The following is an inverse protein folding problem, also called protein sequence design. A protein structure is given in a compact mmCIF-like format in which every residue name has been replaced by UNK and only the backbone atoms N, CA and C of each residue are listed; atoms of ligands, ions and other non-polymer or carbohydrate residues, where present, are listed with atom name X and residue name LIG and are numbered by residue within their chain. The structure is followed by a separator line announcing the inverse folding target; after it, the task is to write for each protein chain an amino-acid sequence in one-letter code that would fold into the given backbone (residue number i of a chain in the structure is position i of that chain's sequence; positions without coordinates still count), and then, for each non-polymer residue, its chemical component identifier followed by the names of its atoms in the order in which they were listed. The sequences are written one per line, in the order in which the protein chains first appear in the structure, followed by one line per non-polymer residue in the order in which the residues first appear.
data_IF_670588217729
#
_entry.id   IF_670588217729
#
_cell.length_a   1.000
_cell.length_b   1.000
_cell.length_c   1.000
_cell.angle_alpha   90.00
_cell.angle_beta   90.00
_cell.angle_gamma   90.00
#
_symmetry.space_group_name_H-M   'P 1'
#
loop_
_entity.id
_entity.type
_entity.pdbx_description
1 polymer ?
#
# COMPACT_ATOMS: atom_id res chain seq x y z
N UNK A 1 23.15 -18.95 5.23
CA UNK A 1 21.78 -18.49 4.53
C UNK A 1 21.29 -19.01 2.77
N UNK A 2 20.74 -19.69 2.55
CA UNK A 2 20.49 -20.02 1.01
C UNK A 2 20.25 -19.63 0.41
N UNK A 3 20.77 -19.26 -0.57
CA UNK A 3 20.80 -18.43 -2.24
C UNK A 3 19.27 -18.44 -2.55
N UNK A 4 18.70 -16.88 -2.34
CA UNK A 4 17.07 -16.84 -2.54
C UNK A 4 17.17 -17.68 -4.10
N UNK A 5 16.06 -18.07 -4.09
CA UNK A 5 15.69 -18.69 -5.26
C UNK A 5 15.18 -18.00 -6.20
N UNK A 6 14.69 -16.35 -6.06
CA UNK A 6 14.34 -15.60 -6.64
C UNK A 6 14.77 -14.22 -6.49
N UNK A 7 15.07 -13.12 -7.80
CA UNK A 7 15.17 -11.96 -7.91
C UNK A 7 14.28 -10.99 -6.98
N UNK A 8 14.25 -10.16 -6.00
CA UNK A 8 13.41 -9.10 -6.24
C UNK A 8 12.90 -8.16 -7.42
N UNK A 9 11.32 -8.26 -7.26
CA UNK A 9 10.93 -7.28 -8.45
C UNK A 9 10.04 -6.37 -7.67
N UNK A 10 10.09 -5.07 -7.99
CA UNK A 10 9.01 -4.16 -7.00
C UNK A 10 7.72 -4.21 -7.42
N UNK A 11 6.70 -3.83 -7.12
CA UNK A 11 4.99 -4.46 -7.11
C UNK A 11 4.29 -4.11 -8.53
N UNK A 12 4.13 -4.47 -9.15
CA UNK A 12 3.08 -4.09 -10.58
C UNK A 12 1.97 -3.30 -10.31
N UNK A 13 1.47 -2.88 -11.28
CA UNK A 13 0.55 -1.90 -10.99
C UNK A 13 -1.34 -2.88 -10.94
N UNK A 14 -1.19 -4.13 -11.00
CA UNK A 14 -2.00 -5.15 -10.82
C UNK A 14 -1.74 -5.70 -9.96
N UNK A 15 -0.62 -5.94 -9.19
CA UNK A 15 -0.20 -6.26 -7.73
C UNK A 15 -1.24 -5.60 -7.00
N UNK A 16 -1.18 -4.15 -7.17
CA UNK A 16 -1.72 -2.91 -6.13
C UNK A 16 -2.93 -3.07 -6.11
N UNK A 17 -3.64 -2.80 -7.45
CA UNK A 17 -5.17 -3.12 -7.64
C UNK A 17 -4.97 -4.04 -6.66
N UNK A 18 -4.65 -5.47 -6.77
CA UNK A 18 -5.09 -6.52 -6.18
C UNK A 18 -4.94 -6.54 -4.36
N UNK A 19 -4.50 -6.01 -3.92
CA UNK A 19 -4.12 -5.41 -2.65
C UNK A 19 -5.22 -4.37 -2.08
N UNK A 20 -5.57 -3.80 -3.33
CA UNK A 20 -6.24 -2.93 -2.78
C UNK A 20 -7.92 -3.54 -2.76
N UNK A 21 -8.25 -4.38 -2.97
CA UNK A 21 -9.09 -4.85 -3.65
C UNK A 21 -9.27 -6.44 -2.23
N UNK A 22 -8.41 -6.43 -1.65
CA UNK A 22 -8.14 -7.31 -0.92
C UNK A 22 -8.35 -7.20 1.03
N UNK A 23 -8.30 -5.31 0.88
CA UNK A 23 -8.84 -4.84 2.32
C UNK A 23 -9.99 -4.78 2.60
N UNK A 24 -10.21 -4.42 4.03
CA UNK A 24 -11.22 -4.89 4.56
C UNK A 24 -11.91 -3.53 4.16
N UNK A 25 -13.32 -3.76 4.34
CA UNK A 25 -13.91 -2.79 4.38
C UNK A 25 -14.47 -1.85 5.88
N UNK A 26 -15.06 -0.94 6.29
CA UNK A 26 -14.92 -0.44 7.09
C UNK A 26 -13.41 -0.22 7.98
N UNK A 27 -12.29 -0.30 7.62
CA UNK A 27 -11.14 0.21 7.92
C UNK A 27 -10.69 1.42 7.84
N UNK A 28 -10.28 2.20 8.54
CA UNK A 28 -9.35 3.40 8.46
C UNK A 28 -7.65 3.20 9.14
N UNK A 29 -6.71 3.81 8.49
CA UNK A 29 -5.47 3.77 9.55
C UNK A 29 -5.40 4.75 10.27
N UNK A 30 -6.32 5.83 10.67
CA UNK A 30 -6.24 7.14 11.39
C UNK A 30 -7.51 7.40 11.12
N UNK A 31 -7.63 7.87 12.65
CA UNK A 31 -8.94 8.98 12.78
C UNK A 31 -9.07 10.06 11.36
N UNK A 32 -9.98 10.03 11.03
CA UNK A 32 -9.53 11.17 10.08
C UNK A 32 -9.35 11.14 8.62
N UNK A 33 -8.84 9.57 8.42
CA UNK A 33 -8.15 9.23 6.86
C UNK A 33 -9.07 8.75 6.23
N UNK A 34 -9.02 8.19 4.71
CA UNK A 34 -9.92 8.05 4.16
C UNK A 34 -10.16 6.30 4.31
N UNK A 35 -11.30 5.89 4.42
CA UNK A 35 -11.40 4.50 4.53
C UNK A 35 -11.22 3.67 3.58
N UNK A 36 -10.86 2.66 3.68
CA UNK A 36 -10.56 1.46 2.73
C UNK A 36 -11.42 1.08 1.54
N UNK A 37 -13.00 1.35 1.87
CA UNK A 37 -14.11 1.57 1.14
C UNK A 37 -13.90 2.63 0.05
N UNK A 38 -13.09 3.75 0.04
CA UNK A 38 -13.44 4.75 -0.85
C UNK A 38 -12.07 4.05 -1.92
N UNK A 39 -11.03 3.68 -0.92
CA UNK A 39 -10.03 3.27 -2.03
C UNK A 39 -10.13 1.94 -2.52
N UNK A 40 -11.36 1.06 -2.47
CA UNK A 40 -11.86 0.09 -3.46
C UNK A 40 -12.50 0.73 -4.70
N UNK A 41 -13.25 1.54 -4.24
CA UNK A 41 -14.08 2.67 -5.44
C UNK A 41 -13.08 3.02 -6.22
N UNK A 42 -12.22 3.67 -5.94
CA UNK A 42 -11.29 4.65 -7.23
C UNK A 42 -10.77 3.64 -7.33
N UNK A 43 -9.91 2.94 -7.14
CA UNK A 43 -8.79 1.77 -7.15
C UNK A 43 -7.81 1.85 -8.41
N UNK A 44 -8.97 1.76 -9.54
CA UNK A 44 -8.42 1.44 -10.64
C UNK A 44 -7.90 3.22 -11.24
N UNK A 45 -8.39 3.96 -10.87
CA UNK A 45 -8.20 5.41 -11.00
C UNK A 45 -6.83 6.17 -10.31
N UNK A 46 -6.46 5.58 -8.99
CA UNK A 46 -5.32 5.60 -8.62
C UNK A 46 -3.94 4.91 -8.58
N UNK A 47 -4.69 3.86 -9.04
CA UNK A 47 -3.38 2.54 -9.00
C UNK A 47 -2.27 3.16 -10.15
N UNK A 48 -2.19 3.88 -11.04
CA UNK A 48 -1.28 4.36 -12.06
C UNK A 48 -0.62 5.34 -10.89
N UNK A 49 -0.92 6.57 -9.91
CA UNK A 49 0.00 7.50 -9.22
C UNK A 49 0.39 6.68 -8.13
N UNK A 50 -0.28 5.45 -7.87
CA UNK A 50 0.32 4.82 -6.22
C UNK A 50 1.33 3.77 -6.87
N UNK A 51 1.49 3.29 -7.87
CA UNK A 51 2.59 2.35 -8.43
C UNK A 51 3.92 3.12 -8.08
N UNK A 52 3.84 4.21 -8.69
CA UNK A 52 5.29 4.81 -8.56
C UNK A 52 5.67 5.29 -7.70
N UNK A 53 5.14 5.77 -6.99
CA UNK A 53 5.09 6.16 -5.37
C UNK A 53 5.84 4.70 -4.67
N UNK A 54 5.04 3.78 -4.46
CA UNK A 54 5.56 2.67 -3.85
C UNK A 54 6.77 2.46 -4.44
N UNK A 55 7.15 1.70 -5.71
CA UNK A 55 8.19 1.31 -6.35
C UNK A 55 9.15 2.48 -6.05
N UNK A 56 9.19 4.05 -5.75
CA UNK A 56 10.11 4.32 -5.51
C UNK A 56 10.53 4.05 -4.29
N UNK A 57 9.94 3.40 -3.37
CA UNK A 57 10.71 3.16 -1.72
C UNK A 57 11.48 1.70 -2.34
N UNK A 58 11.78 1.35 -3.36
CA UNK A 58 12.40 0.38 -3.62
C UNK A 58 13.64 0.56 -4.30
N UNK A 59 13.64 1.50 -5.22
CA UNK A 59 14.53 2.51 -6.07
C UNK A 59 15.35 3.04 -5.07
N UNK A 60 14.81 4.00 -4.67
CA UNK A 60 15.56 4.72 -3.77
C UNK A 60 15.77 4.72 -2.30
N UNK A 61 15.13 3.60 -1.94
CA UNK A 61 15.40 3.13 -0.97
C UNK A 61 15.48 3.92 0.91
N UNK A 62 14.28 4.69 0.34
CA UNK A 62 13.34 5.78 1.24
C UNK A 62 11.90 4.62 1.63
N UNK A 63 11.71 4.98 2.75
CA UNK A 63 10.35 4.86 3.23
C UNK A 63 10.24 6.15 4.03
N UNK A 64 8.93 6.67 4.15
CA UNK A 64 8.42 7.37 4.91
C UNK A 64 8.04 6.91 6.06
N UNK A 65 8.69 7.59 7.11
CA UNK A 65 8.54 7.50 8.70
C UNK A 65 7.04 7.23 8.76
N UNK A 66 5.97 8.28 8.27
CA UNK A 66 4.62 7.86 8.39
C UNK A 66 3.78 6.71 8.54
N UNK A 67 4.25 6.12 7.21
CA UNK A 67 3.89 4.97 6.78
C UNK A 67 4.42 4.06 7.57
N UNK A 68 5.11 3.61 8.51
CA UNK A 68 5.34 2.97 9.76
C UNK A 68 4.48 2.82 11.28
N UNK A 69 3.80 4.25 11.27
CA UNK A 69 3.06 4.69 12.29
C UNK A 69 1.75 4.27 12.28
N UNK A 70 1.04 3.37 13.34
CA UNK A 70 -0.17 3.26 13.47
C UNK A 70 -0.85 3.57 14.29
N UNK A 71 -1.58 4.69 14.61
CA UNK A 71 -2.63 5.28 15.51
C UNK A 71 -3.77 3.99 15.50
N UNK A 72 -3.71 3.22 17.13
CA UNK A 72 -4.88 2.84 17.61
C UNK A 72 -5.48 3.36 18.81
N UNK A 73 -6.91 3.44 17.93
CA UNK A 73 -8.31 4.02 18.60
C UNK A 73 -8.45 3.48 20.14
N UNK A 74 -7.94 3.66 21.50
CA UNK A 74 -8.38 2.56 22.35
C UNK A 74 -9.91 3.30 22.73
N UNK A 75 -10.89 2.16 22.66
CA UNK A 75 -12.44 2.65 23.03
C UNK A 75 -13.04 2.78 24.29
#
# INVERSE_FOLDING_TARGET
YPVPKWDFTPPTNRQITQAIRRLKNGKATRSGTIPNDVFKVVNEQITPYLGPIYRATFTLKIYPEEWSKTETIVL
#
